data_IF_189303405544
#
_entry.id   IF_189303405544
#
_cell.length_a   1.000
_cell.length_b   1.000
_cell.length_c   1.000
_cell.angle_alpha   90.00
_cell.angle_beta   90.00
_cell.angle_gamma   90.00
#
_symmetry.space_group_name_H-M   'P 1'
#
loop_
_entity.id
_entity.type
_entity.pdbx_description
1 polymer ?
#
# COMPACT_ATOMS: atom_id res chain seq x y z
N UNK A 1 42.54 -5.00 -38.54
CA UNK A 1 42.01 -3.72 -37.38
C UNK A 1 40.56 -3.95 -36.95
N UNK A 2 39.72 -4.30 -37.56
CA UNK A 2 38.12 -4.36 -37.64
C UNK A 2 37.59 -5.34 -36.62
N UNK A 3 38.19 -5.65 -35.42
CA UNK A 3 38.30 -6.48 -34.28
C UNK A 3 37.82 -5.83 -32.82
N UNK A 4 38.65 -4.69 -32.96
CA UNK A 4 38.61 -3.89 -31.82
C UNK A 4 37.57 -3.03 -31.99
N UNK A 5 36.70 -2.97 -33.22
CA UNK A 5 35.68 -1.41 -33.04
C UNK A 5 34.56 -2.25 -32.76
N UNK A 6 34.42 -3.49 -33.48
CA UNK A 6 32.71 -4.52 -32.86
C UNK A 6 32.94 -4.76 -31.78
N UNK A 7 33.90 -5.11 -30.79
CA UNK A 7 33.84 -5.14 -29.11
C UNK A 7 33.91 -3.82 -28.47
N UNK A 8 33.87 -2.63 -29.02
CA UNK A 8 33.60 -1.55 -28.62
C UNK A 8 32.30 -1.38 -27.93
N UNK A 9 31.83 -1.56 -29.57
CA UNK A 9 30.85 -1.73 -29.82
C UNK A 9 29.79 -1.74 -29.11
N UNK A 10 29.81 -3.45 -29.29
CA UNK A 10 29.14 -4.07 -28.53
C UNK A 10 28.95 -3.76 -27.30
N UNK A 11 29.52 -3.55 -26.67
CA UNK A 11 30.00 -3.19 -24.97
C UNK A 11 29.21 -1.42 -25.13
N UNK A 12 29.46 -0.55 -25.63
CA UNK A 12 28.33 0.47 -25.52
C UNK A 12 26.90 0.04 -25.62
N UNK A 13 26.42 -0.76 -26.69
CA UNK A 13 25.13 -1.05 -26.79
C UNK A 13 24.95 -1.86 -25.33
N UNK A 14 25.39 -2.79 -25.03
CA UNK A 14 25.32 -3.37 -23.66
C UNK A 14 24.94 -2.73 -22.57
N UNK A 15 26.05 -1.84 -22.24
CA UNK A 15 25.67 -0.30 -21.69
C UNK A 15 24.98 0.51 -21.37
N UNK A 16 24.19 0.72 -22.86
CA UNK A 16 23.00 1.12 -23.04
C UNK A 16 21.62 0.64 -22.49
N UNK A 17 21.91 -0.66 -23.13
CA UNK A 17 20.53 -1.48 -22.34
C UNK A 17 20.91 -1.45 -20.75
N UNK A 18 21.72 -2.11 -19.88
CA UNK A 18 21.75 -1.71 -18.60
C UNK A 18 21.07 -0.46 -18.30
N UNK A 19 21.30 0.53 -18.79
CA UNK A 19 20.88 1.76 -18.45
C UNK A 19 19.43 2.29 -18.27
N UNK A 20 18.62 1.66 -19.16
CA UNK A 20 17.24 1.42 -19.39
C UNK A 20 16.52 0.25 -18.31
N UNK A 21 17.31 -0.63 -18.01
CA UNK A 21 16.70 -1.48 -16.76
C UNK A 21 15.69 -0.92 -15.64
N UNK A 22 15.98 0.43 -15.13
CA UNK A 22 15.87 1.34 -13.85
C UNK A 22 14.49 1.78 -13.76
N UNK A 23 13.89 1.47 -14.50
CA UNK A 23 12.10 1.68 -14.74
C UNK A 23 11.05 0.96 -14.45
N UNK A 24 11.50 0.31 -13.78
CA UNK A 24 10.66 -1.03 -12.86
C UNK A 24 10.21 -0.66 -11.31
N UNK A 25 10.15 0.48 -11.18
CA UNK A 25 9.50 1.32 -10.07
C UNK A 25 8.64 2.54 -9.90
N UNK A 26 7.39 1.92 -9.71
CA UNK A 26 5.93 3.25 -10.18
C UNK A 26 5.83 3.51 -8.60
N UNK A 27 5.59 4.58 -8.19
CA UNK A 27 4.42 4.62 -6.80
C UNK A 27 3.20 5.88 -7.12
N UNK A 28 2.27 4.65 -7.09
CA UNK A 28 0.80 5.67 -7.15
C UNK A 28 0.29 6.18 -5.62
N UNK A 29 0.21 7.74 -5.78
CA UNK A 29 -0.41 8.23 -4.57
C UNK A 29 -1.63 8.60 -5.01
N UNK A 30 -2.72 8.40 -3.56
CA UNK A 30 -4.49 8.43 -3.86
C UNK A 30 -4.61 9.84 -2.71
N UNK A 31 -3.75 10.35 -2.29
CA UNK A 31 -3.36 11.84 -1.48
C UNK A 31 -4.23 11.57 -0.57
N UNK A 32 -4.71 10.21 0.53
CA UNK A 32 -5.21 10.00 1.78
C UNK A 32 -3.47 10.12 2.40
N UNK A 33 -3.91 10.39 3.67
CA UNK A 33 -2.77 10.22 4.52
C UNK A 33 -2.12 9.01 4.88
N UNK A 34 -0.71 8.23 4.37
CA UNK A 34 0.05 7.30 5.16
C UNK A 34 -0.09 6.73 6.32
N UNK A 35 -1.14 5.67 6.66
CA UNK A 35 -1.44 5.12 7.78
C UNK A 35 -0.29 3.86 8.36
N UNK A 36 0.11 3.59 9.55
CA UNK A 36 0.75 2.30 10.08
C UNK A 36 0.63 0.99 9.12
N UNK A 37 -0.32 0.41 9.10
CA UNK A 37 -0.44 -0.99 7.92
C UNK A 37 -0.02 -0.34 6.49
N UNK A 38 1.42 -1.30 6.60
CA UNK A 38 2.04 -1.26 5.07
C UNK A 38 1.57 -3.21 4.82
N UNK A 39 1.58 -3.22 2.78
CA UNK A 39 1.48 -4.60 3.66
C UNK A 39 2.16 -5.21 2.03
N UNK A 40 3.07 -5.95 2.33
CA UNK A 40 3.58 -6.66 0.95
C UNK A 40 2.96 -7.79 0.09
N UNK A 41 3.35 -7.83 -1.33
CA UNK A 41 2.60 -9.06 -1.87
C UNK A 41 3.43 -9.28 -2.94
N UNK A 42 4.03 -10.31 -3.34
CA UNK A 42 4.32 -10.75 -4.74
C UNK A 42 3.52 -10.96 -5.86
N UNK A 43 3.59 -10.61 -7.23
CA UNK A 43 2.42 -10.13 -7.86
C UNK A 43 3.31 -10.55 -9.38
N UNK A 44 2.54 -11.61 -10.33
CA UNK A 44 3.08 -12.30 -11.28
C UNK A 44 2.65 -11.68 -12.79
N UNK A 45 3.93 -11.44 -13.28
CA UNK A 45 3.76 -10.47 -14.92
C UNK A 45 4.39 -11.89 -16.27
N UNK A 46 4.23 -11.76 -17.05
CA UNK A 46 4.68 -12.65 -18.33
C UNK A 46 4.86 -11.53 -19.16
N UNK A 47 5.84 -12.20 -19.82
CA UNK A 47 6.44 -11.89 -21.25
C UNK A 47 6.99 -10.30 -21.24
N UNK A 48 7.78 -9.94 -20.54
CA UNK A 48 8.50 -8.48 -20.02
C UNK A 48 7.33 -7.96 -19.56
N UNK A 49 6.88 -8.05 -18.60
CA UNK A 49 5.22 -6.98 -18.20
C UNK A 49 4.15 -6.66 -19.40
N UNK A 50 4.24 -7.69 -20.29
CA UNK A 50 2.99 -7.12 -21.06
C UNK A 50 1.90 -7.79 -20.83
N UNK A 51 1.74 -8.99 -19.65
CA UNK A 51 0.50 -9.40 -19.78
C UNK A 51 0.94 -8.61 -18.10
N UNK A 52 -0.21 -7.84 -17.33
CA UNK A 52 -0.68 -7.24 -16.30
C UNK A 52 -0.62 -8.47 -15.23
N UNK A 53 -0.08 -7.76 -13.96
CA UNK A 53 -0.44 -9.02 -12.48
C UNK A 53 -2.40 -8.78 -12.39
N UNK A 54 -2.93 -9.75 -11.94
CA UNK A 54 -3.85 -9.78 -11.29
C UNK A 54 -4.23 -8.62 -9.98
N UNK A 55 -5.45 -8.21 -10.63
CA UNK A 55 -5.90 -7.32 -10.13
C UNK A 55 -5.82 -7.49 -8.14
N UNK A 56 -4.88 -6.27 -7.39
CA UNK A 56 -5.27 -6.31 -6.09
C UNK A 56 -6.27 -5.88 -5.74
N UNK A 57 -6.92 -6.88 -4.75
CA UNK A 57 -7.76 -6.47 -3.93
C UNK A 57 -7.38 -5.29 -2.81
N UNK A 58 -6.80 -4.58 -2.52
CA UNK A 58 -6.13 -3.95 -1.85
C UNK A 58 -7.54 -3.31 -0.68
N UNK A 59 -8.64 -3.05 -1.47
CA UNK A 59 -10.15 -2.96 0.00
C UNK A 59 -10.01 -4.64 0.99
N UNK A 60 -9.21 -5.15 0.56
CA UNK A 60 -9.67 -6.55 1.85
C UNK A 60 -8.57 -6.53 3.14
N UNK A 61 -8.01 -5.00 2.64
CA UNK A 61 -6.61 -5.41 3.61
C UNK A 61 -6.53 -3.47 4.11
N UNK A 62 -7.04 -3.15 3.47
CA UNK A 62 -7.12 -1.58 3.70
C UNK A 62 -8.68 -0.78 3.50
N UNK A 63 -9.20 -1.27 5.03
CA UNK A 63 -11.08 -1.00 5.26
C UNK A 63 -11.25 0.64 5.22
N UNK A 64 -9.86 1.59 5.37
CA UNK A 64 -9.68 2.85 5.50
C UNK A 64 -9.65 3.56 3.82
N UNK A 65 -9.41 2.67 2.70
CA UNK A 65 -8.29 3.19 1.97
C UNK A 65 -6.96 3.02 1.90
N UNK A 66 -7.00 3.13 0.41
CA UNK A 66 -5.29 2.88 -0.11
C UNK A 66 -4.27 4.02 0.45
N UNK A 67 -3.49 4.85 0.77
CA UNK A 67 -2.63 5.86 0.61
C UNK A 67 -1.72 5.97 -0.14
N UNK A 68 -1.24 4.56 -0.18
CA UNK A 68 0.12 4.39 -1.69
C UNK A 68 0.23 2.95 -1.72
N UNK A 69 -0.03 2.95 -3.39
CA UNK A 69 0.80 1.66 -4.11
C UNK A 69 2.62 1.97 -4.59
N UNK A 70 3.11 0.82 -4.44
CA UNK A 70 4.57 0.94 -4.45
C UNK A 70 4.85 -0.58 -5.11
N UNK A 71 4.86 -0.03 -6.76
CA UNK A 71 5.39 -1.71 -7.56
C UNK A 71 6.78 -1.23 -7.79
N UNK A 72 7.95 -2.39 -7.26
CA UNK A 72 8.93 -2.50 -7.35
C UNK A 72 9.60 -3.87 -7.61
N UNK A 73 10.24 -3.87 -9.17
CA UNK A 73 11.36 -4.66 -8.99
C UNK A 73 12.62 -5.09 -8.43
N UNK A 74 12.41 -6.08 -7.17
CA UNK A 74 13.48 -6.45 -6.56
C UNK A 74 14.11 -7.16 -7.00
N UNK A 75 15.83 -7.26 -6.77
CA UNK A 75 16.69 -7.93 -6.93
C UNK A 75 16.58 -9.62 -7.42
N UNK A 76 15.84 -10.02 -6.70
CA UNK A 76 15.21 -11.80 -6.27
C UNK A 76 14.16 -11.95 -7.71
N UNK A 77 13.86 -10.65 -8.11
CA UNK A 77 12.45 -10.59 -9.02
C UNK A 77 13.46 -10.64 -10.57
N UNK A 78 14.05 -9.55 -10.79
CA UNK A 78 15.27 -9.72 -11.74
C UNK A 78 15.86 -10.95 -11.94
N UNK A 79 15.82 -11.61 -11.23
CA UNK A 79 17.06 -12.96 -11.12
C UNK A 79 16.15 -13.85 -12.23
N UNK A 80 14.77 -14.13 -11.45
CA UNK A 80 14.19 -14.74 -11.90
C UNK A 80 13.40 -14.40 -13.40
N UNK A 81 13.60 -13.54 -13.89
CA UNK A 81 13.20 -12.90 -14.67
C UNK A 81 13.84 -13.47 -15.78
N UNK A 82 15.36 -13.13 -15.93
CA UNK A 82 16.61 -13.55 -16.22
C UNK A 82 16.79 -15.31 -16.16
N UNK A 83 16.59 -15.87 -15.90
CA UNK A 83 16.40 -17.23 -15.50
C UNK A 83 15.47 -17.74 -16.16
N UNK A 84 14.25 -17.01 -16.49
CA UNK A 84 13.03 -17.72 -16.99
C UNK A 84 12.76 -17.19 -18.18
N UNK A 85 13.93 -16.25 -18.79
CA UNK A 85 14.31 -16.10 -20.51
C UNK A 85 13.40 -14.60 -20.45
N UNK A 86 12.80 -13.71 -19.63
CA UNK A 86 11.77 -13.00 -19.43
C UNK A 86 10.16 -13.36 -19.63
N UNK A 87 9.92 -14.98 -19.50
CA UNK A 87 8.54 -15.49 -19.75
C UNK A 87 7.57 -15.04 -18.82
N UNK A 88 8.32 -15.27 -17.43
CA UNK A 88 7.57 -14.63 -15.85
C UNK A 88 8.91 -13.56 -15.29
N UNK A 89 8.25 -12.83 -15.05
CA UNK A 89 8.58 -11.48 -14.88
C UNK A 89 8.05 -11.14 -13.34
N UNK A 90 8.45 -11.78 -12.41
CA UNK A 90 7.81 -11.18 -11.01
C UNK A 90 7.73 -9.61 -10.68
N UNK A 91 6.99 -9.19 -9.52
CA UNK A 91 7.28 -8.19 -9.47
C UNK A 91 6.76 -7.97 -7.56
N UNK A 92 7.29 -7.02 -7.08
CA UNK A 92 6.34 -6.95 -5.60
C UNK A 92 5.36 -5.49 -5.24
N UNK A 93 4.18 -5.98 -4.92
CA UNK A 93 3.78 -4.80 -4.64
C UNK A 93 3.60 -4.38 -2.99
N UNK A 94 3.80 -3.06 -2.71
CA UNK A 94 3.70 -2.87 -1.01
C UNK A 94 2.53 -1.89 -1.64
N UNK A 95 1.53 -2.06 -0.42
CA UNK A 95 0.27 -0.97 -0.22
C UNK A 95 0.39 -0.58 1.16
N UNK A 96 0.46 0.76 1.59
CA UNK A 96 0.18 1.49 2.43
C UNK A 96 -1.03 1.72 2.45
N UNK A 97 -2.20 1.57 3.64
CA UNK A 97 -3.09 1.82 3.97
C UNK A 97 -3.19 3.25 4.55
N UNK A 98 -4.34 3.64 4.22
CA UNK A 98 -4.57 5.04 4.43
C UNK A 98 -4.62 5.25 6.06
N UNK A 99 -4.48 6.23 6.62
CA UNK A 99 -4.03 6.73 8.45
C UNK A 99 -6.10 6.60 8.14
N UNK A 100 -6.13 6.04 9.63
CA UNK A 100 -7.88 5.62 9.95
C UNK A 100 -7.75 7.65 10.63
N UNK A 101 -8.82 8.22 10.13
CA UNK A 101 -9.08 9.62 10.49
C UNK A 101 -8.57 9.90 11.84
N UNK A 102 -8.55 8.80 13.09
CA UNK A 102 -8.00 8.75 14.20
C UNK A 102 -7.00 8.68 14.27
N UNK A 103 -5.99 8.07 13.25
CA UNK A 103 -4.36 7.32 13.77
C UNK A 103 -3.66 8.96 13.53
N UNK A 104 -3.47 10.12 12.77
CA UNK A 104 -3.09 11.26 12.80
C UNK A 104 -2.81 11.69 14.31
N UNK A 105 -3.50 11.71 15.12
CA UNK A 105 -3.32 11.77 16.74
C UNK A 105 -3.37 10.30 17.39
N UNK A 106 -2.23 10.71 18.55
CA UNK A 106 -2.58 9.18 19.07
C UNK A 106 -3.57 9.48 20.14
N UNK A 107 -4.63 8.85 19.35
CA UNK A 107 -6.27 8.62 19.95
C UNK A 107 -5.65 7.24 21.11
N UNK A 108 -5.91 7.59 22.21
CA UNK A 108 -5.34 6.34 23.33
C UNK A 108 -6.80 5.42 23.28
N UNK A 109 -6.68 4.36 22.86
CA UNK A 109 -8.39 3.55 22.86
C UNK A 109 -8.93 3.31 24.05
N UNK A 110 -8.87 4.06 25.64
CA UNK A 110 -9.17 4.05 25.87
C UNK A 110 -10.82 5.39 26.04
N UNK A 111 -10.14 6.71 25.09
CA UNK A 111 -11.09 7.87 24.77
C UNK A 111 -11.99 7.51 23.60
N UNK A 112 -12.20 6.18 22.95
CA UNK A 112 -12.94 5.80 22.16
C UNK A 112 -14.25 4.95 22.90
N UNK A 113 -15.34 5.64 22.04
CA UNK A 113 -16.45 5.41 22.38
C UNK A 113 -17.10 4.69 21.07
N UNK A 114 -17.48 3.20 21.23
CA UNK A 114 -17.77 2.80 19.27
C UNK A 114 -19.50 2.81 19.44
N UNK A 115 -19.56 2.88 18.68
CA UNK A 115 -21.53 2.51 18.47
C UNK A 115 -21.40 1.64 17.26
N UNK A 116 -22.53 0.38 17.22
CA UNK A 116 -22.37 -0.06 15.94
C UNK A 116 -23.19 0.51 14.72
N UNK A 117 -23.58 0.73 13.75
CA UNK A 117 -24.28 0.72 12.36
C UNK A 117 -25.77 0.43 12.62
N UNK A 118 -26.64 1.17 12.66
CA UNK A 118 -27.99 0.97 13.23
C UNK A 118 -28.46 0.78 14.51
N UNK A 119 -27.95 1.84 15.49
CA UNK A 119 -28.29 1.76 16.84
C UNK A 119 -29.23 2.93 16.61
N UNK A 120 -29.93 2.96 18.01
CA UNK A 120 -31.22 3.63 18.44
C UNK A 120 -30.74 5.07 18.39
N UNK A 121 -31.74 6.12 18.41
CA UNK A 121 -31.06 7.47 18.84
C UNK A 121 -31.23 7.47 20.48
N UNK A 122 -31.32 6.58 21.18
CA UNK A 122 -30.91 6.30 22.60
C UNK A 122 -29.98 5.96 22.89
N UNK A 123 -29.26 5.08 22.45
CA UNK A 123 -27.83 4.36 22.08
C UNK A 123 -26.62 5.44 21.49
N UNK A 124 -27.08 5.96 20.62
CA UNK A 124 -26.67 7.06 20.12
C UNK A 124 -26.32 8.28 21.23
N UNK A 125 -27.23 8.82 21.68
CA UNK A 125 -27.27 9.86 22.85
C UNK A 125 -26.44 9.36 23.86
N UNK A 126 -26.65 8.30 24.66
CA UNK A 126 -25.57 7.69 25.40
C UNK A 126 -24.34 7.52 24.98
N UNK A 127 -23.78 7.20 24.33
CA UNK A 127 -22.41 6.57 23.51
C UNK A 127 -21.64 8.45 23.73
N UNK A 128 -22.66 9.39 23.00
CA UNK A 128 -22.42 10.88 23.41
C UNK A 128 -22.26 11.57 24.41
N UNK A 129 -23.03 11.15 25.88
CA UNK A 129 -22.48 10.98 27.29
C UNK A 129 -21.69 10.83 27.62
N UNK A 130 -21.18 9.01 27.55
CA UNK A 130 -20.27 8.26 27.73
C UNK A 130 -18.81 9.12 27.58
N UNK A 131 -18.86 9.39 25.90
CA UNK A 131 -17.60 10.04 25.41
C UNK A 131 -17.61 11.70 26.25
N UNK A 132 -18.64 12.53 26.53
CA UNK A 132 -18.49 13.60 27.78
C UNK A 132 -17.87 13.06 28.79
N UNK A 133 -18.14 12.48 29.55
CA UNK A 133 -18.12 11.97 30.87
C UNK A 133 -16.42 11.20 30.68
N UNK A 134 -15.67 11.08 29.79
CA UNK A 134 -14.43 10.56 29.50
C UNK A 134 -13.59 11.33 29.77
N UNK A 135 -14.09 12.55 28.58
CA UNK A 135 -13.25 13.71 27.94
C UNK A 135 -13.26 14.77 29.27
N UNK A 136 -14.17 14.46 30.09
CA UNK A 136 -14.05 15.77 31.33
C UNK A 136 -13.06 14.76 32.46
N UNK A 137 -13.12 13.63 32.50
CA UNK A 137 -12.67 12.45 33.22
C UNK A 137 -11.01 12.56 33.11
N UNK A 138 -10.81 12.55 31.83
CA UNK A 138 -9.64 12.60 31.22
C UNK A 138 -8.51 13.79 31.03
N UNK A 139 -9.04 14.54 30.88
CA UNK A 139 -8.89 15.76 30.58
C UNK A 139 -8.10 16.15 28.91
N UNK A 140 -8.68 15.20 27.75
CA UNK A 140 -8.28 14.58 27.01
C UNK A 140 -9.56 14.76 25.60
N UNK A 141 -9.83 14.59 24.35
CA UNK A 141 -10.80 14.46 23.65
C UNK A 141 -10.82 13.00 23.67
N UNK A 142 -12.10 12.96 23.47
CA UNK A 142 -12.85 11.52 23.63
C UNK A 142 -13.70 11.39 22.09
N UNK A 143 -13.67 10.73 21.63
CA UNK A 143 -14.43 10.30 20.45
C UNK A 143 -15.44 9.35 20.41
N UNK A 144 -16.28 9.73 19.67
CA UNK A 144 -17.47 8.58 18.87
C UNK A 144 -17.27 8.22 17.56
N UNK A 145 -17.12 6.72 17.58
CA UNK A 145 -16.51 5.97 16.45
C UNK A 145 -18.11 5.09 15.83
N UNK A 146 -18.40 5.44 15.10
CA UNK A 146 -19.91 4.43 14.27
C UNK A 146 -19.11 3.18 13.48
N UNK A 147 -19.04 2.29 14.14
CA UNK A 147 -18.72 1.24 13.24
C UNK A 147 -20.07 -0.04 12.46
N UNK A 148 -19.55 -0.51 11.65
CA UNK A 148 -20.45 -1.04 10.48
C UNK A 148 -19.79 -2.28 10.46
N UNK A 149 -20.68 -3.45 10.96
CA UNK A 149 -20.33 -4.95 11.38
C UNK A 149 -19.77 -5.48 9.71
N UNK A 150 -18.81 -5.78 9.36
CA UNK A 150 -17.68 -6.27 8.38
C UNK A 150 -18.68 -7.20 8.29
N UNK A 151 -19.23 -7.32 6.80
CA UNK A 151 -19.91 -8.86 6.53
C UNK A 151 -18.85 -9.69 5.68
#
# INVERSE_FOLDING_TARGET
MIKRSQGSFLIVVLFSLFLLAGCYHATIDTGLAPGHKTVEMWKHSWIYGLVPPSVVEAQSECENGVARVETQQSFINGLVNVLTGGIYTPMTVIVTCAADDMSSAAVDSASVVIVPYGSDYEEIMDAFGQAADKAVAAEQPAYVQFKRDSL
#
